data_IF_945590250581
#
_entry.id   IF_945590250581
#
_cell.length_a   1.000
_cell.length_b   1.000
_cell.length_c   1.000
_cell.angle_alpha   90.00
_cell.angle_beta   90.00
_cell.angle_gamma   90.00
#
_symmetry.space_group_name_H-M   'P 1'
#
loop_
_entity.id
_entity.type
_entity.pdbx_description
1 polymer ?
#
# COMPACT_ATOMS: atom_id res chain seq x y z
N UNK A 1 11.27 -5.38 -28.32
CA UNK A 1 10.64 -4.35 -27.90
C UNK A 1 10.73 -5.12 -26.27
N UNK A 2 11.16 -4.62 -25.34
CA UNK A 2 11.26 -4.56 -24.12
C UNK A 2 9.77 -4.94 -23.30
N UNK A 3 9.22 -5.99 -23.05
CA UNK A 3 8.19 -6.33 -22.74
C UNK A 3 7.85 -5.19 -21.48
N UNK A 4 7.86 -4.24 -20.96
CA UNK A 4 7.26 -3.35 -20.39
C UNK A 4 6.15 -3.71 -19.35
N UNK A 5 6.48 -3.96 -17.72
CA UNK A 5 5.15 -4.35 -17.19
C UNK A 5 3.98 -3.54 -16.51
N UNK A 6 2.98 -3.77 -16.65
CA UNK A 6 2.15 -2.37 -16.24
C UNK A 6 2.24 -1.90 -14.48
N UNK A 7 1.85 -0.91 -14.38
CA UNK A 7 1.46 -0.73 -12.94
C UNK A 7 0.60 -1.27 -11.65
N UNK A 8 -0.14 -1.82 -12.54
CA UNK A 8 -1.16 -3.40 -11.97
C UNK A 8 -1.07 -4.26 -11.91
N UNK A 9 0.16 -5.17 -12.39
CA UNK A 9 1.25 -6.19 -12.51
C UNK A 9 2.06 -5.85 -11.18
N UNK A 10 2.46 -4.73 -11.14
CA UNK A 10 3.54 -4.61 -10.06
C UNK A 10 2.64 -4.31 -8.91
N UNK A 11 1.35 -3.81 -8.57
CA UNK A 11 1.10 -3.40 -7.60
C UNK A 11 0.15 -5.19 -7.25
N UNK A 12 -0.30 -5.57 -8.28
CA UNK A 12 -0.52 -6.98 -7.84
C UNK A 12 0.65 -7.48 -7.24
N UNK A 13 1.81 -7.61 -7.39
CA UNK A 13 2.75 -8.53 -7.00
C UNK A 13 3.08 -7.66 -5.90
N UNK A 14 2.74 -6.19 -5.42
CA UNK A 14 3.70 -5.63 -4.21
C UNK A 14 2.31 -6.17 -3.19
N UNK A 15 1.31 -5.91 -3.55
CA UNK A 15 0.30 -6.59 -2.68
C UNK A 15 -0.07 -7.70 -2.14
N UNK A 16 0.56 -8.76 -3.44
CA UNK A 16 0.39 -10.64 -2.94
C UNK A 16 2.03 -10.42 -1.52
N UNK A 17 3.38 -9.47 -2.09
CA UNK A 17 4.23 -9.64 -1.94
C UNK A 17 4.70 -9.21 0.11
N UNK A 18 3.01 -8.19 -0.03
CA UNK A 18 2.91 -7.72 1.38
C UNK A 18 2.28 -8.56 2.24
N UNK A 19 0.91 -9.61 1.48
CA UNK A 19 0.77 -10.38 2.63
C UNK A 19 1.47 -10.94 3.05
N UNK A 20 2.26 -11.74 2.50
CA UNK A 20 3.43 -12.87 2.68
C UNK A 20 3.60 -12.71 3.58
N UNK A 21 4.68 -11.51 3.66
CA UNK A 21 5.36 -10.63 4.54
C UNK A 21 4.87 -11.03 6.04
N UNK A 22 3.14 -10.10 6.07
CA UNK A 22 2.47 -9.90 7.04
C UNK A 22 1.72 -11.26 7.58
N UNK A 23 1.60 -12.03 6.06
CA UNK A 23 1.31 -13.67 7.42
C UNK A 23 2.58 -14.34 7.97
N UNK A 24 4.10 -14.10 7.90
CA UNK A 24 4.65 -14.52 8.34
C UNK A 24 5.19 -14.00 9.38
N UNK A 25 4.86 -12.73 9.58
CA UNK A 25 5.09 -11.61 10.85
C UNK A 25 3.86 -11.81 11.87
N UNK A 26 3.03 -11.85 11.45
CA UNK A 26 1.79 -12.37 12.30
C UNK A 26 1.16 -13.19 11.99
N UNK A 27 1.31 -14.98 12.26
CA UNK A 27 0.47 -16.15 12.34
C UNK A 27 -1.42 -15.70 11.86
N UNK A 28 -1.68 -15.32 13.21
CA UNK A 28 -2.93 -15.06 12.85
C UNK A 28 -4.04 -14.32 11.65
N UNK A 29 -3.45 -13.77 11.34
CA UNK A 29 -3.60 -13.02 9.61
C UNK A 29 -3.40 -14.23 9.04
N UNK A 30 -2.74 -15.04 8.74
CA UNK A 30 -3.03 -16.21 7.75
C UNK A 30 -4.38 -16.70 8.06
N UNK A 31 -4.86 -17.09 9.46
CA UNK A 31 -5.83 -17.50 10.25
C UNK A 31 -7.28 -16.83 9.49
N UNK A 32 -7.00 -15.77 10.02
CA UNK A 32 -8.44 -14.66 9.23
C UNK A 32 -7.99 -14.97 8.24
N UNK A 33 -7.33 -14.82 7.53
CA UNK A 33 -7.20 -15.28 5.47
C UNK A 33 -8.23 -16.61 5.14
N UNK A 34 -8.10 -17.24 5.73
CA UNK A 34 -8.47 -18.96 6.11
C UNK A 34 -10.48 -18.79 6.05
N UNK A 35 -10.79 -18.34 7.39
CA UNK A 35 -11.95 -18.03 7.71
C UNK A 35 -12.62 -17.35 7.16
N UNK A 36 -11.83 -15.80 6.42
CA UNK A 36 -12.48 -15.63 5.19
C UNK A 36 -12.74 -15.80 3.78
N UNK A 37 -11.99 -16.84 3.28
CA UNK A 37 -12.28 -17.80 2.07
C UNK A 37 -13.71 -18.45 2.36
N UNK A 38 -13.40 -18.91 3.89
CA UNK A 38 -14.60 -19.90 4.19
C UNK A 38 -15.88 -19.43 4.45
N UNK A 39 -16.05 -18.64 4.69
CA UNK A 39 -17.28 -17.91 5.22
C UNK A 39 -17.61 -16.88 3.70
N UNK A 40 -17.09 -16.29 2.72
CA UNK A 40 -17.30 -15.99 1.08
C UNK A 40 -17.51 -17.22 0.52
N UNK A 41 -16.99 -18.10 0.60
CA UNK A 41 -17.65 -19.56 -0.38
C UNK A 41 -18.87 -19.97 0.66
N UNK A 42 -19.04 -19.92 1.58
CA UNK A 42 -20.65 -20.13 2.05
C UNK A 42 -21.85 -19.38 1.64
N UNK A 43 -21.07 -17.74 1.88
CA UNK A 43 -21.98 -16.69 1.41
C UNK A 43 -22.72 -17.04 0.31
N UNK A 44 -21.52 -17.18 -1.42
CA UNK A 44 -22.16 -17.31 -2.00
C UNK A 44 -22.57 -18.46 -2.74
N UNK A 45 -22.57 -20.31 -1.86
CA UNK A 45 -23.24 -21.01 -2.18
C UNK A 45 -24.66 -20.97 -1.60
N UNK A 46 -25.17 -20.03 -0.64
CA UNK A 46 -26.38 -19.91 -0.28
C UNK A 46 -27.07 -18.88 -0.68
N UNK A 47 -26.23 -17.92 -1.67
CA UNK A 47 -26.83 -17.12 -2.10
C UNK A 47 -26.66 -16.77 -3.74
N UNK A 48 -27.22 -17.34 -4.76
CA UNK A 48 -27.00 -17.42 -6.21
C UNK A 48 -27.41 -16.57 -6.83
N UNK A 49 -28.50 -15.70 -6.56
CA UNK A 49 -28.70 -14.18 -6.95
C UNK A 49 -27.31 -13.25 -6.82
N UNK A 50 -26.93 -13.24 -5.66
CA UNK A 50 -25.40 -12.68 -4.97
C UNK A 50 -24.40 -13.00 -5.79
N UNK A 51 -24.39 -14.35 -6.06
CA UNK A 51 -22.87 -15.10 -6.81
C UNK A 51 -23.29 -14.11 -8.73
N UNK A 52 -24.60 -14.52 -9.21
CA UNK A 52 -24.81 -13.91 -10.35
C UNK A 52 -24.26 -12.30 -10.66
N UNK A 53 -25.21 -11.39 -9.21
CA UNK A 53 -24.55 -9.83 -9.62
C UNK A 53 -23.05 -10.04 -9.56
N UNK A 54 -22.50 -10.54 -8.60
CA UNK A 54 -20.90 -10.07 -8.60
C UNK A 54 -20.33 -11.02 -9.63
N UNK A 55 -20.74 -12.33 -10.25
CA UNK A 55 -19.70 -12.31 -11.92
C UNK A 55 -20.39 -11.62 -12.46
N UNK A 56 -21.44 -11.27 -12.68
CA UNK A 56 -21.65 -9.78 -13.82
C UNK A 56 -20.89 -8.65 -13.91
N UNK A 57 -20.41 -8.19 -12.99
CA UNK A 57 -19.80 -7.00 -12.42
C UNK A 57 -18.64 -7.39 -12.18
N UNK A 58 -17.74 -8.21 -12.78
CA UNK A 58 -16.72 -9.13 -12.60
C UNK A 58 -16.05 -9.24 -11.21
N UNK A 59 -16.58 -8.77 -10.21
CA UNK A 59 -16.31 -8.57 -8.59
C UNK A 59 -15.22 -9.95 -8.07
N UNK A 60 -15.87 -11.32 -8.38
CA UNK A 60 -15.50 -12.22 -7.83
C UNK A 60 -13.86 -12.64 -7.88
N UNK A 61 -13.40 -12.12 -9.33
CA UNK A 61 -11.65 -12.33 -9.16
C UNK A 61 -11.40 -11.59 -7.98
N UNK A 62 -11.80 -10.26 -7.64
CA UNK A 62 -11.01 -8.71 -6.83
C UNK A 62 -11.01 -9.74 -5.58
N UNK A 63 -12.35 -9.89 -5.22
CA UNK A 63 -12.61 -10.38 -3.66
C UNK A 63 -11.97 -11.32 -2.98
N UNK A 64 -11.06 -12.10 -3.93
CA UNK A 64 -10.04 -12.74 -3.10
C UNK A 64 -8.88 -12.30 -3.40
N UNK A 65 -8.52 -11.01 -3.76
CA UNK A 65 -7.38 -10.37 -3.80
C UNK A 65 -7.33 -9.16 -2.98
N UNK A 66 -8.44 -8.28 -2.63
CA UNK A 66 -8.93 -7.14 -2.06
C UNK A 66 -8.11 -6.93 -0.40
N UNK A 67 -7.70 -5.80 -0.36
CA UNK A 67 -6.61 -5.69 0.83
C UNK A 67 -6.69 -4.06 0.55
N UNK A 68 -6.71 -4.04 2.21
CA UNK A 68 -5.64 -2.29 2.13
C UNK A 68 -4.45 -2.67 3.30
N UNK A 69 -3.72 -1.91 3.49
CA UNK A 69 -2.75 -1.84 4.61
C UNK A 69 -2.57 0.01 4.92
N UNK A 70 -1.83 -0.41 6.39
CA UNK A 70 -2.18 0.76 6.96
C UNK A 70 -0.79 1.32 7.54
N UNK A 71 -0.08 2.35 7.51
CA UNK A 71 1.31 2.73 7.66
C UNK A 71 1.20 4.24 8.13
N UNK A 72 2.73 4.74 8.96
CA UNK A 72 2.41 6.01 9.51
C UNK A 72 4.21 6.16 9.33
N UNK A 73 4.24 7.11 8.90
CA UNK A 73 5.37 8.36 8.37
C UNK A 73 6.16 9.48 9.36
N UNK A 74 6.99 9.83 9.46
CA UNK A 74 6.94 11.04 10.67
C UNK A 74 7.39 12.35 9.96
N UNK A 75 7.77 12.67 8.69
CA UNK A 75 8.22 13.38 7.69
C UNK A 75 7.84 13.56 6.37
N UNK A 76 7.58 14.76 5.71
CA UNK A 76 7.04 15.34 4.88
C UNK A 76 8.03 14.50 3.83
N UNK A 77 9.01 14.43 3.84
CA UNK A 77 10.12 13.71 2.96
C UNK A 77 9.32 11.98 2.31
N UNK A 78 9.65 11.92 3.60
CA UNK A 78 9.28 10.22 3.60
C UNK A 78 7.62 9.85 3.14
N UNK A 79 6.90 11.14 3.37
CA UNK A 79 5.80 10.83 2.85
C UNK A 79 5.82 10.98 0.96
N UNK A 80 6.46 12.13 0.79
CA UNK A 80 6.45 12.43 -0.97
C UNK A 80 7.65 11.66 -1.83
N UNK A 81 8.23 10.98 -0.80
CA UNK A 81 8.55 9.67 -1.54
C UNK A 81 7.82 8.45 -1.50
N UNK A 82 7.08 8.15 -0.52
CA UNK A 82 6.18 7.11 -0.97
C UNK A 82 5.42 7.12 -1.71
N UNK A 83 4.63 8.77 -2.16
CA UNK A 83 3.94 9.35 -3.02
C UNK A 83 4.33 8.63 -4.23
N UNK A 84 5.99 9.04 -5.16
CA UNK A 84 6.55 8.46 -6.03
C UNK A 84 6.63 7.07 -6.13
N UNK A 85 7.07 6.00 -5.01
CA UNK A 85 6.84 4.59 -4.62
C UNK A 85 5.57 4.33 -5.16
N UNK A 86 4.24 4.47 -4.61
CA UNK A 86 2.68 4.42 -5.01
C UNK A 86 2.43 4.70 -6.44
N UNK A 87 3.03 5.92 -6.68
CA UNK A 87 2.54 6.01 -8.17
C UNK A 87 3.57 5.08 -9.37
N UNK A 88 4.32 4.26 -9.11
CA UNK A 88 5.00 3.15 -9.75
C UNK A 88 4.13 2.14 -10.20
N UNK A 89 3.09 2.22 -8.76
CA UNK A 89 2.39 1.11 -8.80
C UNK A 89 1.02 1.48 -9.37
N UNK A 90 0.69 2.14 -9.75
CA UNK A 90 -0.78 3.46 -10.28
C UNK A 90 -1.55 3.87 -9.18
N UNK A 91 -1.10 4.32 -8.09
CA UNK A 91 -1.49 4.41 -6.55
C UNK A 91 -1.90 5.53 -6.75
N UNK A 92 -2.80 6.68 -6.36
CA UNK A 92 -2.68 7.90 -6.47
C UNK A 92 -3.26 8.33 -4.59
N UNK A 93 -2.76 9.20 -4.26
CA UNK A 93 -3.07 10.07 -3.21
C UNK A 93 -5.31 10.33 -3.31
N UNK A 94 -5.77 10.01 -2.48
CA UNK A 94 -6.97 10.02 -2.70
C UNK A 94 -7.73 10.67 -1.29
N UNK A 95 -8.28 11.59 -0.98
CA UNK A 95 -9.29 12.04 -0.20
C UNK A 95 -8.29 12.95 0.68
N UNK A 96 -8.29 13.39 1.86
CA UNK A 96 -8.24 13.81 3.05
C UNK A 96 -8.67 13.73 4.25
N UNK A 97 -8.09 13.20 5.50
CA UNK A 97 -8.18 12.24 6.85
C UNK A 97 -7.36 13.29 7.79
N UNK A 98 -8.39 14.31 8.49
CA UNK A 98 -7.46 14.81 9.62
C UNK A 98 -8.18 14.26 11.06
N UNK A 99 -7.07 13.38 11.35
CA UNK A 99 -7.43 12.96 12.52
C UNK A 99 -7.04 13.73 14.04
N UNK A 100 -6.92 14.62 13.84
CA UNK A 100 -6.55 15.62 15.11
C UNK A 100 -7.60 15.85 15.89
N UNK A 101 -8.82 15.85 14.91
CA UNK A 101 -10.46 16.33 14.98
C UNK A 101 -11.01 15.15 16.30
N UNK A 102 -10.09 13.47 16.05
CA UNK A 102 -10.38 12.69 17.09
C UNK A 102 -8.95 12.65 17.78
N UNK A 103 -8.46 13.50 18.26
CA UNK A 103 -6.83 13.58 19.94
C UNK A 103 -5.83 12.74 19.18
N UNK A 104 -5.64 12.46 17.70
CA UNK A 104 -5.02 11.58 17.07
C UNK A 104 -3.62 12.41 16.46
N UNK A 105 -2.50 12.90 16.52
CA UNK A 105 -1.79 13.84 16.29
C UNK A 105 -1.36 13.57 14.93
N UNK A 106 -2.57 13.58 13.86
CA UNK A 106 -1.83 12.91 12.36
C UNK A 106 -2.81 13.21 11.35
N UNK A 107 -2.54 13.41 10.05
CA UNK A 107 -3.66 13.54 8.84
C UNK A 107 -2.78 12.46 7.80
N UNK A 108 -4.33 12.48 7.05
CA UNK A 108 -3.86 11.21 6.09
C UNK A 108 -4.59 10.97 5.04
N UNK A 109 -4.14 10.44 3.91
CA UNK A 109 -4.32 9.94 2.43
C UNK A 109 -4.39 8.77 2.07
N UNK A 110 -5.10 7.94 1.72
CA UNK A 110 -5.21 6.69 0.70
C UNK A 110 -4.82 6.48 -0.79
N UNK A 111 -3.50 6.00 -0.78
CA UNK A 111 -3.01 5.46 -2.54
C UNK A 111 -3.77 4.56 -2.64
N UNK A 112 -4.30 4.80 -3.94
CA UNK A 112 -5.31 3.30 -4.00
C UNK A 112 -5.39 3.86 -6.00
N UNK A 113 -5.31 3.19 -6.85
CA UNK A 113 -5.65 3.38 -7.95
C UNK A 113 -7.39 3.86 -8.34
N UNK A 114 -7.39 4.49 -9.53
CA UNK A 114 -8.64 5.53 -9.37
C UNK A 114 -9.65 5.15 -10.59
N UNK A 115 -8.89 4.44 -11.90
CA UNK A 115 -9.53 4.02 -12.59
C UNK A 115 -10.43 2.57 -12.49
N UNK A 116 -11.72 2.51 -13.19
CA UNK A 116 -11.96 1.36 -13.31
C UNK A 116 -11.47 0.13 -13.28
N UNK A 117 -11.00 -0.25 -14.48
CA UNK A 117 -10.13 -1.41 -14.86
C UNK A 117 -9.34 -1.68 -13.92
N UNK A 118 -8.28 -0.90 -13.17
CA UNK A 118 -7.14 -0.94 -12.73
C UNK A 118 -8.02 -1.38 -11.01
N UNK A 119 -9.11 -0.99 -10.52
CA UNK A 119 -9.63 -1.07 -9.65
C UNK A 119 -10.29 -2.97 -9.78
N UNK A 120 -11.01 -3.05 -10.61
CA UNK A 120 -11.32 -3.92 -10.85
C UNK A 120 -10.21 -5.79 -10.96
N UNK A 121 -9.21 -5.49 -11.46
CA UNK A 121 -8.16 -5.91 -11.28
C UNK A 121 -7.62 -6.26 -10.00
N UNK A 122 -7.27 -4.98 -9.53
CA UNK A 122 -6.65 -5.04 -8.36
C UNK A 122 -6.61 -4.02 -7.69
N UNK A 123 -7.66 -4.02 -6.31
CA UNK A 123 -8.50 -2.96 -5.84
C UNK A 123 -6.91 -2.33 -4.10
N UNK A 124 -5.73 -2.68 -4.26
CA UNK A 124 -5.19 -2.72 -3.41
C UNK A 124 -5.13 -1.08 -2.94
N UNK A 125 -5.03 -0.62 -1.53
CA UNK A 125 -4.90 0.40 -1.11
C UNK A 125 -4.01 0.47 0.15
N UNK A 126 -3.17 1.73 0.37
CA UNK A 126 -2.11 1.86 1.32
C UNK A 126 -3.09 3.33 1.89
N UNK A 127 -3.57 3.37 3.34
CA UNK A 127 -4.04 4.64 4.11
C UNK A 127 -2.40 4.86 5.02
N UNK A 128 -2.08 6.44 4.34
CA UNK A 128 -0.97 7.01 5.21
C UNK A 128 -1.43 7.63 5.78
N UNK A 129 -0.56 7.39 7.08
CA UNK A 129 -0.50 8.81 8.11
C UNK A 129 0.63 9.60 7.86
N UNK A 130 1.04 10.89 8.36
CA UNK A 130 1.79 11.62 8.38
C UNK A 130 1.38 12.15 10.12
N UNK A 131 2.52 12.44 10.90
CA UNK A 131 2.54 12.43 12.06
C UNK A 131 2.98 14.03 11.96
N UNK A 132 1.98 14.95 12.60
CA UNK A 132 2.01 16.22 13.11
C UNK A 132 2.55 16.27 14.11
N UNK A 133 3.85 16.60 14.22
CA UNK A 133 4.99 16.98 15.12
C UNK A 133 4.50 18.57 16.05
N UNK A 134 4.52 19.68 15.73
CA UNK A 134 3.44 20.74 16.21
C UNK A 134 2.30 19.90 16.60
N UNK A 135 1.57 19.16 16.86
CA UNK A 135 0.64 18.70 18.07
C UNK A 135 1.59 18.19 19.13
N UNK A 136 2.80 18.03 19.32
CA UNK A 136 3.45 17.63 20.48
C UNK A 136 3.92 18.74 21.24
N UNK A 137 3.18 18.63 22.41
CA UNK A 137 2.45 19.89 23.54
C UNK A 137 4.16 20.37 23.92
N UNK A 138 4.81 18.92 24.85
CA UNK A 138 5.91 18.81 25.05
C UNK A 138 7.54 19.15 24.55
N UNK A 139 7.62 20.66 24.17
CA UNK A 139 8.75 21.16 23.57
C UNK A 139 10.17 20.04 23.14
N UNK A 140 10.53 19.57 24.68
CA UNK A 140 11.49 18.42 24.50
C UNK A 140 11.76 17.15 23.94
N UNK A 141 10.16 16.96 23.78
CA UNK A 141 9.97 15.74 23.25
C UNK A 141 9.70 15.57 21.64
N UNK A 142 8.89 16.49 21.52
CA UNK A 142 8.98 17.15 20.08
C UNK A 142 10.33 17.64 19.54
N UNK A 143 11.05 18.08 20.12
CA UNK A 143 12.71 18.31 19.21
C UNK A 143 13.32 16.69 19.04
N UNK A 144 13.03 16.06 20.33
CA UNK A 144 13.65 14.83 20.07
C UNK A 144 13.07 13.65 19.04
N UNK A 145 12.05 14.21 18.93
CA UNK A 145 11.10 13.46 17.90
C UNK A 145 11.50 13.54 16.47
N UNK A 146 11.63 14.94 16.24
CA UNK A 146 12.58 15.88 14.59
C UNK A 146 13.26 14.85 14.72
N UNK A 147 14.71 14.80 15.73
CA UNK A 147 16.18 14.63 15.69
C UNK A 147 16.45 13.04 15.30
N UNK A 148 15.15 12.39 15.96
CA UNK A 148 15.05 11.18 15.31
C UNK A 148 15.07 10.65 14.05
N UNK A 149 13.71 11.45 13.42
CA UNK A 149 13.38 10.98 12.54
C UNK A 149 14.03 12.02 11.14
N UNK A 150 15.24 13.12 11.53
CA UNK A 150 15.71 13.60 10.26
C UNK A 150 17.01 12.74 10.37
N UNK A 151 17.19 11.58 11.17
CA UNK A 151 18.58 10.91 10.98
C UNK A 151 18.53 9.70 10.38
N UNK A 152 16.96 9.30 10.15
CA UNK A 152 16.62 7.66 9.97
C UNK A 152 16.45 7.93 8.24
N UNK A 153 16.92 6.94 7.16
CA UNK A 153 16.33 6.52 6.11
C UNK A 153 15.48 5.02 5.89
N UNK A 154 14.09 5.52 5.54
CA UNK A 154 13.05 4.28 5.51
C UNK A 154 13.51 3.33 4.38
N UNK A 155 13.87 4.24 3.30
CA UNK A 155 14.14 3.32 2.02
C UNK A 155 15.18 3.31 1.60
N UNK A 156 15.26 1.58 1.26
CA UNK A 156 16.92 1.22 0.62
C UNK A 156 17.40 1.77 -0.15
N UNK A 157 18.52 2.01 -0.32
CA UNK A 157 19.26 3.02 -1.40
C UNK A 157 19.19 2.42 -3.00
N UNK A 158 19.17 0.91 -2.75
CA UNK A 158 18.28 0.32 -4.17
C UNK A 158 17.16 1.10 -4.69
N UNK A 159 16.01 1.10 -3.79
CA UNK A 159 14.93 1.21 -3.69
C UNK A 159 14.82 3.33 -4.56
N UNK A 160 15.30 3.94 -3.73
CA UNK A 160 15.51 5.19 -4.33
C UNK A 160 16.61 5.62 -5.64
N UNK A 161 17.35 4.66 -5.78
CA UNK A 161 17.67 4.53 -7.65
C UNK A 161 16.57 3.64 -8.45
N UNK A 162 16.10 2.81 -8.39
CA UNK A 162 15.09 2.35 -8.99
C UNK A 162 13.72 3.25 -9.30
N UNK A 163 13.34 4.41 -8.30
CA UNK A 163 12.56 5.55 -8.54
C UNK A 163 13.90 6.71 -9.72
N UNK A 164 14.55 6.77 -9.08
CA UNK A 164 14.88 7.68 -10.20
C UNK A 164 14.90 7.25 -11.89
N UNK A 165 15.58 5.71 -12.16
CA UNK A 165 15.32 4.90 -13.13
C UNK A 165 14.63 4.83 -13.64
N UNK A 166 13.30 4.66 -13.02
CA UNK A 166 11.69 4.49 -13.66
C UNK A 166 11.40 6.35 -14.08
N UNK A 167 11.80 7.17 -13.43
CA UNK A 167 11.48 8.78 -13.95
C UNK A 167 12.29 8.91 -15.10
N UNK A 168 13.69 8.38 -15.17
CA UNK A 168 13.94 8.84 -16.29
C UNK A 168 13.86 7.56 -17.50
N UNK A 169 13.28 6.50 -17.49
CA UNK A 169 13.00 5.57 -18.75
C UNK A 169 11.20 5.76 -18.78
N UNK A 170 10.59 6.13 -17.73
CA UNK A 170 9.23 5.81 -17.80
C UNK A 170 8.66 4.67 -16.98
N UNK A 171 9.61 3.68 -17.66
CA UNK A 171 8.77 2.31 -16.90
C UNK A 171 9.87 1.33 -16.12
N UNK A 172 8.79 0.41 -15.99
CA UNK A 172 10.57 -0.70 -15.58
C UNK A 172 9.72 -2.13 -16.80
N UNK A 173 11.11 -2.53 -16.76
CA UNK A 173 11.33 -4.25 -17.26
C UNK A 173 11.01 -5.00 -15.93
N UNK A 174 10.30 -6.33 -16.33
CA UNK A 174 9.97 -7.05 -15.29
C UNK A 174 10.55 -7.51 -14.33
N UNK A 175 12.10 -7.66 -14.65
CA UNK A 175 13.50 -7.84 -13.61
C UNK A 175 13.57 -6.73 -12.91
N UNK A 176 13.34 -5.62 -13.43
CA UNK A 176 13.49 -4.27 -11.96
C UNK A 176 12.46 -3.87 -11.39
N UNK A 177 11.10 -4.51 -12.21
CA UNK A 177 9.77 -4.31 -11.28
C UNK A 177 9.98 -5.41 -9.99
N UNK A 178 10.36 -6.44 -10.39
CA UNK A 178 10.53 -7.50 -9.04
C UNK A 178 11.79 -6.74 -7.87
N UNK A 179 12.46 -6.57 -8.70
CA UNK A 179 13.44 -5.80 -7.85
C UNK A 179 12.93 -4.75 -6.79
N UNK A 180 12.19 -3.94 -7.73
CA UNK A 180 11.66 -2.39 -7.19
C UNK A 180 10.34 -3.06 -5.51
N UNK A 181 9.91 -3.83 -6.38
CA UNK A 181 8.69 -5.17 -4.96
C UNK A 181 9.59 -4.97 -3.96
N UNK A 182 10.89 -5.96 -4.29
CA UNK A 182 11.63 -6.44 -2.85
C UNK A 182 12.20 -5.50 -1.91
N UNK A 183 12.56 -3.92 -3.01
CA UNK A 183 13.41 -3.45 -2.20
C UNK A 183 12.34 -2.46 -1.48
N UNK A 184 11.03 -1.94 -1.77
CA UNK A 184 9.79 -1.53 -1.34
C UNK A 184 9.66 -2.42 -0.12
N UNK A 185 9.51 -3.37 -0.15
CA UNK A 185 9.08 -4.43 1.01
C UNK A 185 9.55 -4.08 2.29
N UNK A 186 11.36 -3.71 1.85
CA UNK A 186 12.10 -3.46 3.50
C UNK A 186 11.58 -2.01 3.44
N UNK A 187 11.15 -1.30 3.38
CA UNK A 187 10.09 -0.22 4.08
C UNK A 187 9.16 -0.31 5.18
N UNK A 188 8.45 -1.95 4.86
CA UNK A 188 7.37 -1.92 5.67
C UNK A 188 7.65 -3.38 6.58
N UNK A 189 8.36 -3.89 6.34
CA UNK A 189 9.10 -5.09 7.74
C UNK A 189 9.15 -4.64 8.83
N UNK A 190 8.51 -5.51 9.84
CA UNK A 190 8.97 -5.59 11.24
C UNK A 190 10.23 -5.46 12.27
#
# INVERSE_FOLDING_TARGET
MANTITADEIREHFSQAMSAMYQQEVPQYGTLLELVADVNLAVLENNPKLHEQLANADELARLNVERHGAIRVGTAEELSTLRRIFAIMGMYPVSYYDLSQAGVPVHSTAFRPIDEASLSRNPFRMFTSLLRLELIENAALRQRAAEILSQRDIFTSRCRQLLDEYDEQGGFSAAQAEEFVRETLETFRW
#
